data_IF_152000838551
#
_entry.id   IF_152000838551
#
_cell.length_a   1.000
_cell.length_b   1.000
_cell.length_c   1.000
_cell.angle_alpha   90.00
_cell.angle_beta   90.00
_cell.angle_gamma   90.00
#
_symmetry.space_group_name_H-M   'P 1'
#
loop_
_entity.id
_entity.type
_entity.pdbx_description
1 polymer ?
#
# COMPACT_ATOMS: atom_id res chain seq x y z
N UNK A 1 -17.06 -10.39 -7.71
CA UNK A 1 -15.63 -9.63 -7.50
C UNK A 1 -14.47 -10.54 -7.86
N UNK A 2 -13.51 -10.08 -8.50
CA UNK A 2 -12.53 -10.95 -8.92
C UNK A 2 -11.21 -10.11 -7.69
N UNK A 3 -10.41 -10.92 -8.00
CA UNK A 3 -8.92 -10.92 -7.22
C UNK A 3 -8.16 -10.73 -8.30
N UNK A 4 -7.40 -9.78 -8.14
CA UNK A 4 -6.01 -9.57 -8.95
C UNK A 4 -4.17 -10.11 -8.85
N UNK A 5 -3.95 -10.75 -9.15
CA UNK A 5 -2.59 -11.22 -9.17
C UNK A 5 -1.74 -10.78 -10.28
N UNK A 6 -0.81 -9.44 -10.12
CA UNK A 6 0.16 -9.35 -10.77
C UNK A 6 1.03 -10.03 -11.41
N UNK A 7 0.99 -10.98 -12.12
CA UNK A 7 1.79 -11.94 -12.58
C UNK A 7 3.73 -11.44 -12.70
N UNK A 8 3.43 -10.41 -13.83
CA UNK A 8 4.63 -9.68 -14.48
C UNK A 8 5.12 -8.72 -13.93
N UNK A 9 4.30 -8.27 -12.58
CA UNK A 9 5.03 -6.51 -11.57
C UNK A 9 4.95 -5.20 -12.64
N UNK A 10 3.80 -5.21 -13.54
CA UNK A 10 3.83 -3.87 -14.02
C UNK A 10 2.91 -2.84 -13.76
N UNK A 11 2.06 -3.46 -12.77
CA UNK A 11 1.28 -2.91 -12.13
C UNK A 11 0.06 -2.54 -12.70
N UNK A 12 -0.37 -2.91 -14.46
CA UNK A 12 -1.43 -2.99 -14.67
C UNK A 12 -2.09 -4.13 -15.21
N UNK A 13 -3.23 -3.84 -14.37
CA UNK A 13 -4.23 -5.32 -14.66
C UNK A 13 -4.43 -5.58 -16.15
N UNK A 14 -4.20 -6.67 -16.52
CA UNK A 14 -4.80 -7.93 -17.37
C UNK A 14 -5.71 -8.60 -17.19
N UNK A 15 -6.22 -9.23 -18.49
CA UNK A 15 -7.64 -10.11 -18.62
C UNK A 15 -7.02 -11.61 -18.09
N UNK A 16 -6.05 -12.00 -18.30
CA UNK A 16 -5.25 -13.50 -17.19
C UNK A 16 -4.76 -13.53 -16.13
N UNK A 17 -4.62 -12.26 -15.82
CA UNK A 17 -4.38 -11.44 -13.98
C UNK A 17 -5.59 -11.66 -13.12
N UNK A 18 -6.80 -11.82 -13.75
CA UNK A 18 -7.92 -11.43 -12.99
C UNK A 18 -8.22 -13.06 -12.64
N UNK A 19 -8.86 -13.14 -11.27
CA UNK A 19 -9.38 -14.41 -10.68
C UNK A 19 -10.61 -14.12 -10.58
N UNK A 20 -11.38 -15.18 -10.63
CA UNK A 20 -12.59 -15.14 -9.95
C UNK A 20 -12.70 -15.74 -8.65
N UNK A 21 -13.23 -15.39 -7.61
CA UNK A 21 -13.58 -15.98 -6.39
C UNK A 21 -14.07 -17.57 -6.11
N UNK A 22 -15.17 -17.88 -6.95
CA UNK A 22 -15.09 -19.38 -7.48
C UNK A 22 -13.63 -20.01 -7.74
N UNK A 23 -13.09 -19.60 -8.69
CA UNK A 23 -12.50 -20.36 -9.51
C UNK A 23 -10.93 -20.67 -8.56
N UNK A 24 -11.03 -19.57 -7.85
CA UNK A 24 -9.67 -19.76 -6.59
C UNK A 24 -10.28 -20.19 -5.52
N UNK A 25 -11.12 -20.76 -4.86
CA UNK A 25 -12.37 -21.59 -4.15
C UNK A 25 -12.71 -20.80 -3.08
N UNK A 26 -12.72 -18.88 -2.99
CA UNK A 26 -13.09 -18.34 -2.04
C UNK A 26 -14.64 -18.38 -2.07
N UNK A 27 -15.50 -18.70 -0.85
CA UNK A 27 -16.71 -18.69 -0.37
C UNK A 27 -17.46 -17.69 0.19
N UNK A 28 -16.58 -16.77 1.48
CA UNK A 28 -17.17 -15.70 1.85
C UNK A 28 -15.68 -14.51 1.92
N UNK A 29 -15.84 -13.45 2.18
CA UNK A 29 -15.22 -12.36 2.93
C UNK A 29 -15.81 -11.90 4.50
N UNK A 30 -15.16 -12.05 5.53
CA UNK A 30 -16.03 -11.37 6.80
C UNK A 30 -15.94 -9.89 7.28
N UNK A 31 -16.72 -9.99 6.72
CA UNK A 31 -16.59 -7.82 7.22
C UNK A 31 -16.56 -7.50 8.80
N UNK A 32 -16.27 -8.26 9.66
CA UNK A 32 -15.72 -7.46 10.77
C UNK A 32 -14.12 -7.71 10.79
N UNK A 33 -13.86 -6.32 10.88
CA UNK A 33 -12.41 -5.96 10.90
C UNK A 33 -11.68 -6.33 12.35
N UNK A 34 -10.65 -6.29 12.13
CA UNK A 34 -9.72 -6.18 13.43
C UNK A 34 -8.55 -5.26 12.76
N UNK A 35 -8.15 -4.22 13.93
CA UNK A 35 -6.44 -3.31 13.77
C UNK A 35 -5.50 -4.05 13.76
N UNK A 36 -4.50 -4.12 12.68
CA UNK A 36 -3.77 -4.22 12.72
C UNK A 36 -2.34 -2.95 12.88
N UNK A 37 -1.28 -2.95 13.60
CA UNK A 37 -0.39 -2.48 13.47
C UNK A 37 0.89 -2.74 13.28
N UNK A 38 1.13 -3.03 12.03
CA UNK A 38 2.35 -3.66 12.12
C UNK A 38 2.88 -3.30 10.54
N UNK A 39 4.03 -3.32 10.14
CA UNK A 39 4.56 -2.82 9.49
C UNK A 39 5.84 -4.17 8.54
N UNK A 40 5.52 -4.17 7.59
CA UNK A 40 6.14 -5.19 6.54
C UNK A 40 7.71 -4.59 6.60
N UNK A 41 8.55 -5.77 5.94
CA UNK A 41 9.92 -5.41 5.70
C UNK A 41 10.15 -4.25 4.70
N UNK A 42 9.50 -4.51 3.58
CA UNK A 42 8.92 -3.37 2.53
C UNK A 42 8.83 -1.72 3.35
N UNK A 43 8.06 -1.62 4.45
CA UNK A 43 7.46 -0.47 4.86
C UNK A 43 6.39 -0.38 4.99
N UNK A 44 5.66 -1.27 4.37
CA UNK A 44 3.78 -0.75 3.89
C UNK A 44 3.07 -1.02 5.69
N UNK A 45 2.44 -0.44 6.08
CA UNK A 45 1.67 -0.25 7.06
C UNK A 45 0.47 -1.51 6.79
N UNK A 46 0.12 -2.61 7.17
CA UNK A 46 -1.30 -3.59 7.26
C UNK A 46 -2.20 -3.09 8.27
N UNK A 47 -3.08 -2.20 8.65
CA UNK A 47 -3.74 -1.49 9.20
C UNK A 47 -4.93 -2.06 9.17
N UNK A 48 -5.92 -3.35 8.68
CA UNK A 48 -6.60 -3.68 9.64
C UNK A 48 -6.63 -5.10 9.19
N UNK A 49 -7.28 -5.96 9.63
CA UNK A 49 -7.32 -7.24 9.21
C UNK A 49 -8.99 -8.46 8.99
N UNK A 50 -8.59 -9.25 8.93
CA UNK A 50 -10.42 -9.62 8.53
C UNK A 50 -10.33 -11.27 7.68
N UNK A 51 -11.08 -12.25 7.88
CA UNK A 51 -11.07 -13.63 7.31
C UNK A 51 -11.90 -14.20 6.35
N UNK A 52 -11.00 -15.01 5.38
CA UNK A 52 -11.43 -15.41 3.88
C UNK A 52 -11.79 -16.77 4.55
N UNK A 53 -13.19 -17.11 4.25
CA UNK A 53 -13.51 -18.67 4.37
C UNK A 53 -13.50 -19.26 2.80
N UNK A 54 -12.56 -20.41 2.92
CA UNK A 54 -12.44 -21.08 1.50
C UNK A 54 -13.42 -22.36 1.66
N UNK A 55 -13.57 -23.02 0.43
CA UNK A 55 -14.54 -24.26 -0.01
C UNK A 55 -14.34 -25.43 0.50
N UNK A 56 -12.90 -25.21 0.82
CA UNK A 56 -11.96 -26.59 2.03
C UNK A 56 -12.39 -26.56 3.41
N UNK A 57 -13.18 -25.57 3.41
CA UNK A 57 -13.25 -25.05 5.20
C UNK A 57 -11.85 -24.53 5.54
N UNK A 58 -11.30 -24.18 5.12
CA UNK A 58 -10.01 -23.63 5.34
C UNK A 58 -10.28 -21.81 5.72
N UNK A 59 -9.64 -21.14 6.64
CA UNK A 59 -9.73 -19.90 6.77
C UNK A 59 -8.53 -19.40 7.21
N UNK A 60 -8.10 -18.25 6.01
CA UNK A 60 -6.83 -17.13 6.02
C UNK A 60 -7.09 -15.82 6.40
N UNK A 61 -6.08 -15.05 6.00
CA UNK A 61 -6.07 -13.58 6.60
C UNK A 61 -6.32 -12.92 5.19
N UNK A 62 -7.32 -11.77 5.45
CA UNK A 62 -7.06 -10.48 4.33
C UNK A 62 -6.62 -9.10 5.09
N UNK A 63 -6.29 -8.47 4.41
CA UNK A 63 -5.06 -7.58 5.05
C UNK A 63 -5.43 -6.01 4.24
N UNK A 64 -5.95 -5.45 5.09
CA UNK A 64 -5.69 -3.81 4.09
C UNK A 64 -4.04 -3.02 4.21
N UNK A 65 -3.83 -3.26 3.49
CA UNK A 65 -2.59 -2.54 3.37
C UNK A 65 -2.34 -1.30 2.26
N UNK A 66 -1.72 -0.39 3.29
CA UNK A 66 -1.07 1.19 2.95
C UNK A 66 0.34 0.82 2.65
N UNK A 67 0.27 0.85 0.80
CA UNK A 67 1.56 0.69 0.04
C UNK A 67 2.69 1.88 0.49
N UNK A 68 3.98 1.80 0.78
CA UNK A 68 4.65 2.88 1.03
C UNK A 68 5.10 3.08 -0.32
N UNK A 69 4.80 4.53 -0.89
CA UNK A 69 5.38 4.40 -2.34
C UNK A 69 6.92 5.68 -2.24
N UNK A 70 8.01 4.60 -2.33
CA UNK A 70 9.47 5.81 -2.57
C UNK A 70 8.50 7.09 -3.36
N UNK A 71 8.60 7.83 -3.15
CA UNK A 71 8.78 8.92 -4.01
C UNK A 71 10.72 9.39 -3.96
N UNK A 72 10.87 8.91 -5.32
CA UNK A 72 12.27 9.20 -5.71
C UNK A 72 12.08 10.91 -5.79
N UNK A 73 12.20 11.69 -4.92
CA UNK A 73 12.71 12.65 -5.19
C UNK A 73 13.60 12.67 -6.28
N UNK A 74 13.13 12.83 -6.91
CA UNK A 74 13.51 13.96 -8.64
C UNK A 74 14.49 15.09 -8.14
N UNK A 75 15.56 14.77 -7.68
CA UNK A 75 16.50 15.50 -6.84
C UNK A 75 16.63 16.40 -8.28
N UNK A 76 16.20 17.93 -7.91
CA UNK A 76 16.03 18.86 -8.72
C UNK A 76 17.01 19.19 -9.23
N UNK A 77 17.31 19.30 -10.48
CA UNK A 77 18.59 19.62 -11.25
C UNK A 77 18.97 20.89 -10.90
N UNK A 78 20.50 21.01 -10.85
CA UNK A 78 21.27 22.16 -9.94
C UNK A 78 20.25 23.64 -10.68
N UNK A 79 19.60 23.14 -11.60
CA UNK A 79 19.70 24.44 -12.32
C UNK A 79 18.35 25.12 -12.13
N UNK A 80 17.54 24.26 -11.40
CA UNK A 80 16.18 25.21 -10.93
C UNK A 80 16.19 25.43 -9.44
N UNK A 81 17.44 25.91 -8.68
CA UNK A 81 16.94 26.57 -7.21
C UNK A 81 16.53 28.15 -7.70
N UNK A 82 14.93 27.87 -7.42
CA UNK A 82 14.46 29.20 -7.19
C UNK A 82 13.91 28.98 -5.69
N UNK A 83 15.20 29.82 -5.13
CA UNK A 83 14.97 30.06 -3.56
C UNK A 83 13.62 30.55 -3.38
N UNK A 84 13.05 29.80 -3.08
CA UNK A 84 11.39 30.23 -2.13
C UNK A 84 11.80 30.66 -0.34
N UNK A 85 11.84 31.90 0.13
CA UNK A 85 11.84 32.41 1.27
C UNK A 85 10.81 31.81 1.69
N UNK A 86 11.14 31.37 3.08
CA UNK A 86 10.08 31.16 4.40
C UNK A 86 9.19 31.81 4.19
N UNK A 87 7.73 31.04 3.81
CA UNK A 87 6.34 31.60 3.63
C UNK A 87 5.42 30.52 5.03
N UNK A 88 5.67 30.99 5.65
CA UNK A 88 4.46 30.70 6.89
C UNK A 88 3.11 30.24 6.47
N UNK A 89 2.96 29.06 6.19
CA UNK A 89 0.98 28.63 6.58
C UNK A 89 -0.23 29.08 5.31
N UNK A 90 0.08 28.47 4.51
CA UNK A 90 -1.01 27.92 3.80
C UNK A 90 -1.51 26.42 3.80
N UNK A 91 -2.58 26.08 3.55
CA UNK A 91 -3.21 24.46 3.72
C UNK A 91 -2.55 23.74 2.76
N UNK A 92 -2.13 22.85 2.42
CA UNK A 92 -1.84 21.61 1.43
C UNK A 92 -2.43 20.17 1.89
N UNK A 93 -3.96 20.08 1.63
CA UNK A 93 -4.30 19.01 2.17
C UNK A 93 -3.65 17.69 1.07
N UNK A 94 -2.50 17.15 1.79
CA UNK A 94 -1.68 16.00 1.56
C UNK A 94 -1.14 15.42 2.59
N UNK A 95 -1.96 14.43 3.33
CA UNK A 95 -1.41 13.89 4.47
C UNK A 95 -0.29 13.04 3.85
N UNK A 96 1.03 13.27 3.07
CA UNK A 96 2.50 12.34 3.44
C UNK A 96 2.60 12.52 5.11
N UNK A 97 2.28 12.07 5.84
CA UNK A 97 2.96 11.43 7.22
C UNK A 97 4.44 11.80 6.72
N UNK A 98 5.56 12.52 7.06
CA UNK A 98 6.77 13.22 6.41
C UNK A 98 7.65 11.44 7.35
N UNK A 99 7.88 10.76 7.31
CA UNK A 99 9.09 9.70 7.81
C UNK A 99 10.57 10.10 7.52
N UNK A 100 10.65 11.17 8.62
CA UNK A 100 11.93 11.89 8.57
C UNK A 100 12.92 10.26 9.22
N UNK A 101 13.67 9.80 8.68
CA UNK A 101 14.66 9.06 8.62
C UNK A 101 15.60 9.28 8.65
N UNK A 102 16.81 10.18 10.12
CA UNK A 102 17.78 10.16 9.99
C UNK A 102 18.62 9.71 10.09
N UNK A 103 19.50 9.31 8.91
CA UNK A 103 20.72 8.87 9.07
C UNK A 103 21.48 9.42 9.73
N UNK A 104 22.23 9.21 11.00
CA UNK A 104 23.73 9.31 11.51
C UNK A 104 24.15 8.46 11.05
N UNK A 105 25.15 8.88 10.12
CA UNK A 105 26.61 8.41 9.88
C UNK A 105 27.23 9.03 10.95
N UNK A 106 27.91 8.07 11.71
CA UNK A 106 28.83 7.72 12.53
C UNK A 106 30.16 8.04 11.85
#
# INVERSE_FOLDING_TARGET
>A
MLVWQDVNSDGISQSDELLSLESIGIVSVELTTRPSCFYDDNGNFHKLTSDINWHNGEKTEITDVLFHIYNQEKTPSPENIYTTDFVTGQNNENYHDIISTQYLIG
#
